data_IF_599406968592
#
_entry.id   IF_599406968592
#
_cell.length_a   1.000
_cell.length_b   1.000
_cell.length_c   1.000
_cell.angle_alpha   90.00
_cell.angle_beta   90.00
_cell.angle_gamma   90.00
#
_symmetry.space_group_name_H-M   'P 1'
#
loop_
_entity.id
_entity.type
_entity.pdbx_description
1 polymer ?
#
# COMPACT_ATOMS: atom_id res chain seq x y z
N UNK A 1 -25.37 -8.64 -44.44
CA UNK A 1 -25.64 -9.28 -43.11
C UNK A 1 -24.52 -9.92 -42.78
N UNK A 2 -23.94 -9.47 -42.10
CA UNK A 2 -24.59 -8.61 -40.32
C UNK A 2 -23.60 -7.22 -40.07
N UNK A 3 -24.69 -6.52 -39.47
CA UNK A 3 -24.70 -4.77 -39.05
C UNK A 3 -24.46 -5.69 -37.96
N UNK A 4 -23.45 -5.15 -37.44
CA UNK A 4 -22.57 -5.38 -36.05
C UNK A 4 -23.75 -4.16 -35.39
N UNK A 5 -24.31 -4.06 -34.93
CA UNK A 5 -25.39 -3.36 -34.36
C UNK A 5 -24.21 -2.54 -33.00
N UNK A 6 -24.15 -1.16 -33.58
CA UNK A 6 -23.40 -0.31 -32.67
C UNK A 6 -24.08 -0.65 -31.39
N UNK A 7 -23.59 -1.07 -30.64
CA UNK A 7 -24.37 -1.19 -28.90
C UNK A 7 -23.98 0.61 -28.91
N UNK A 8 -25.09 1.35 -28.62
CA UNK A 8 -25.16 2.66 -28.24
C UNK A 8 -25.25 2.69 -26.63
N UNK A 9 -23.78 2.38 -25.85
CA UNK A 9 -24.03 2.36 -24.64
C UNK A 9 -24.00 3.96 -24.63
N UNK A 10 -24.93 4.59 -23.44
CA UNK A 10 -25.08 5.61 -23.16
C UNK A 10 -24.00 5.83 -22.36
N UNK A 11 -23.24 6.98 -22.79
CA UNK A 11 -21.52 7.59 -22.60
C UNK A 11 -21.75 7.24 -20.99
N UNK A 12 -22.54 7.64 -20.16
CA UNK A 12 -22.77 7.60 -18.85
C UNK A 12 -22.38 6.02 -17.95
N UNK A 13 -22.69 4.63 -19.06
CA UNK A 13 -22.24 3.64 -18.77
C UNK A 13 -20.70 2.83 -19.28
N UNK A 14 -20.54 3.36 -19.94
CA UNK A 14 -18.66 3.89 -20.56
C UNK A 14 -18.25 4.14 -19.78
N UNK A 15 -18.31 5.25 -19.06
CA UNK A 15 -17.95 5.85 -18.27
C UNK A 15 -17.38 5.35 -16.53
N UNK A 16 -18.77 5.03 -16.42
CA UNK A 16 -18.86 4.09 -15.11
C UNK A 16 -17.96 2.74 -14.94
N UNK A 17 -18.01 2.13 -16.28
CA UNK A 17 -17.58 0.75 -16.68
C UNK A 17 -16.25 0.99 -16.73
N UNK A 18 -15.34 2.14 -17.14
CA UNK A 18 -13.84 2.89 -16.87
C UNK A 18 -13.37 2.70 -15.91
N UNK A 19 -14.31 3.74 -14.87
CA UNK A 19 -13.91 3.96 -13.60
C UNK A 19 -14.03 2.94 -12.29
N UNK A 20 -14.73 1.65 -12.32
CA UNK A 20 -14.78 0.26 -11.89
C UNK A 20 -13.59 0.15 -12.54
N UNK A 21 -13.14 -0.31 -13.92
CA UNK A 21 -12.58 -0.79 -14.17
C UNK A 21 -11.33 -0.14 -13.61
N UNK A 22 -10.81 0.40 -13.64
CA UNK A 22 -9.64 1.63 -13.16
C UNK A 22 -9.33 1.18 -11.39
N UNK A 23 -10.46 0.95 -10.65
CA UNK A 23 -10.47 0.50 -9.46
C UNK A 23 -10.00 -0.76 -9.37
N UNK A 24 -10.54 -1.67 -10.16
CA UNK A 24 -10.15 -3.08 -10.00
C UNK A 24 -8.92 -3.41 -10.36
N UNK A 25 -8.57 -2.37 -11.34
CA UNK A 25 -7.27 -3.28 -12.07
C UNK A 25 -5.98 -2.73 -10.99
N UNK A 26 -6.08 -1.16 -10.24
CA UNK A 26 -5.65 -1.07 -8.94
C UNK A 26 -5.06 -1.99 -7.88
N UNK A 27 -6.72 -2.65 -7.65
CA UNK A 27 -6.92 -3.79 -6.63
C UNK A 27 -6.10 -4.74 -7.07
N UNK A 28 -6.31 -4.97 -8.10
CA UNK A 28 -5.31 -6.63 -8.60
C UNK A 28 -4.04 -6.21 -8.81
N UNK A 29 -3.54 -5.37 -9.61
CA UNK A 29 -2.01 -5.01 -9.12
C UNK A 29 -1.60 -4.91 -7.97
N UNK A 30 -1.91 -4.52 -7.00
CA UNK A 30 -1.28 -4.17 -5.50
C UNK A 30 -1.86 -5.97 -4.91
N UNK A 31 -2.52 -6.12 -5.14
CA UNK A 31 -2.77 -7.99 -4.09
C UNK A 31 -1.55 -8.31 -4.99
N UNK A 32 -1.70 -8.55 -6.40
CA UNK A 32 -0.35 -9.51 -7.09
C UNK A 32 0.85 -9.09 -6.56
N UNK A 33 1.45 -7.58 -6.05
CA UNK A 33 2.42 -7.52 -5.49
C UNK A 33 2.79 -7.62 -4.28
N UNK A 34 1.23 -7.40 -3.02
CA UNK A 34 1.69 -7.65 -1.87
C UNK A 34 1.70 -9.14 -1.51
N UNK A 35 0.44 -10.12 -2.24
CA UNK A 35 0.16 -11.46 -1.69
C UNK A 35 -0.62 -11.45 -0.23
N UNK A 36 -1.41 -10.09 -0.31
CA UNK A 36 -2.32 -10.17 0.90
C UNK A 36 -3.18 -9.66 0.58
N UNK A 37 -4.30 -9.97 0.95
CA UNK A 37 -5.62 -9.52 1.08
C UNK A 37 -6.83 -9.08 2.46
N UNK A 38 -6.61 -7.51 2.46
CA UNK A 38 -6.85 -6.59 1.59
C UNK A 38 -5.46 -6.24 1.44
N UNK A 39 -4.96 -5.57 0.07
CA UNK A 39 -3.42 -5.15 -0.33
C UNK A 39 -3.31 -3.99 0.20
N UNK A 40 -4.51 -3.19 0.85
CA UNK A 40 -4.37 -1.78 1.50
C UNK A 40 -4.90 -1.86 2.66
N UNK A 41 -4.46 -1.19 3.92
CA UNK A 41 -5.34 -0.16 5.01
C UNK A 41 -4.80 0.54 5.32
N UNK A 42 -5.36 1.05 6.39
CA UNK A 42 -5.41 2.71 6.73
C UNK A 42 -4.08 2.38 8.05
N UNK A 43 -3.67 2.96 8.79
CA UNK A 43 -3.06 2.77 9.87
C UNK A 43 -3.96 3.66 11.07
N UNK A 44 -4.44 3.06 12.36
CA UNK A 44 -5.76 3.27 13.22
C UNK A 44 -4.71 3.92 14.52
N UNK A 45 -3.24 3.87 15.24
CA UNK A 45 -2.66 3.91 15.77
C UNK A 45 -1.46 4.44 15.71
N UNK A 46 -1.34 5.56 16.72
CA UNK A 46 0.26 5.84 16.56
C UNK A 46 1.58 5.22 17.26
N UNK A 47 1.40 3.82 17.20
CA UNK A 47 2.55 2.93 17.73
C UNK A 47 3.45 2.99 17.12
N UNK A 48 3.48 3.25 15.87
CA UNK A 48 4.29 3.51 14.70
C UNK A 48 5.17 4.76 14.51
N UNK A 49 4.14 6.02 15.41
CA UNK A 49 4.96 7.60 15.78
C UNK A 49 6.18 6.63 16.43
N UNK A 50 7.40 7.56 16.29
CA UNK A 50 8.48 7.98 16.84
C UNK A 50 9.08 8.95 16.66
N UNK A 51 9.06 9.80 18.14
CA UNK A 51 8.89 10.81 18.79
C UNK A 51 9.89 11.00 18.54
N UNK A 52 11.51 10.14 18.85
CA UNK A 52 12.35 10.82 19.51
C UNK A 52 13.54 11.15 18.21
N UNK A 53 13.17 11.85 17.09
CA UNK A 53 13.91 11.42 15.92
C UNK A 53 14.73 12.78 16.05
N UNK A 54 15.74 13.10 16.20
CA UNK A 54 16.92 14.26 16.52
C UNK A 54 16.58 15.31 15.29
N UNK A 55 15.85 14.48 13.81
CA UNK A 55 16.56 15.56 12.64
C UNK A 55 15.27 16.41 12.49
N UNK A 56 14.29 15.97 13.48
CA UNK A 56 13.18 16.91 13.40
C UNK A 56 12.79 17.45 14.88
N UNK A 57 12.23 19.11 14.67
CA UNK A 57 12.01 19.44 16.10
C UNK A 57 10.56 19.53 16.04
N UNK A 58 9.46 19.09 16.60
CA UNK A 58 8.32 19.22 17.06
C UNK A 58 7.49 19.40 15.32
N UNK A 59 5.87 18.96 15.32
CA UNK A 59 5.46 17.65 16.35
C UNK A 59 5.65 15.92 16.28
N UNK A 60 5.46 15.41 16.53
CA UNK A 60 5.46 13.42 16.69
C UNK A 60 4.82 13.35 15.55
N UNK A 61 4.47 13.74 14.29
CA UNK A 61 3.94 13.32 12.95
C UNK A 61 4.84 14.15 11.69
N UNK A 62 4.44 13.64 10.87
CA UNK A 62 4.82 13.80 9.55
C UNK A 62 6.33 13.86 9.44
N UNK A 63 6.99 12.37 9.99
CA UNK A 63 8.63 12.00 9.69
C UNK A 63 8.73 11.26 8.99
N UNK A 64 9.77 11.60 7.95
CA UNK A 64 10.19 10.52 7.29
C UNK A 64 10.51 9.19 7.89
N UNK A 65 10.11 8.12 7.35
CA UNK A 65 10.19 6.75 7.74
C UNK A 65 9.47 6.42 8.84
N UNK A 66 8.55 7.40 9.70
CA UNK A 66 7.27 7.33 10.56
C UNK A 66 6.48 6.62 9.13
N UNK A 67 5.54 5.57 10.33
CA UNK A 67 3.66 5.38 9.36
C UNK A 67 3.10 6.01 10.63
N UNK A 68 2.04 7.31 10.36
CA UNK A 68 1.28 8.12 10.92
C UNK A 68 0.08 7.45 11.15
N UNK A 69 -0.50 7.91 11.82
CA UNK A 69 -1.86 7.27 11.65
C UNK A 69 -3.02 8.26 10.72
N UNK A 70 -3.72 7.57 10.05
CA UNK A 70 -4.36 8.00 8.63
C UNK A 70 -3.50 7.68 7.59
N UNK A 71 -2.47 6.92 8.05
CA UNK A 71 -1.52 6.71 6.59
C UNK A 71 -1.87 5.51 5.95
N UNK A 72 -2.53 5.44 4.49
CA UNK A 72 -2.63 4.20 3.65
C UNK A 72 -0.92 3.61 3.49
N UNK A 73 -0.78 2.58 3.65
CA UNK A 73 0.12 1.14 3.73
C UNK A 73 -0.33 0.16 3.24
N UNK A 74 0.34 -0.50 1.71
CA UNK A 74 0.28 -1.46 1.05
C UNK A 74 1.25 -2.70 2.09
N UNK A 75 -0.05 -3.80 2.24
CA UNK A 75 0.76 -5.08 3.43
C UNK A 75 1.41 -5.93 2.69
N UNK A 76 2.70 -6.12 2.43
CA UNK A 76 3.25 -7.42 1.51
C UNK A 76 3.52 -8.56 2.99
N UNK A 77 2.76 -9.68 2.11
CA UNK A 77 3.31 -10.72 2.42
C UNK A 77 4.89 -10.80 2.75
N UNK A 78 5.61 -11.93 3.70
CA UNK A 78 7.17 -11.83 4.24
C UNK A 78 7.27 -13.42 4.00
N UNK A 79 7.61 -14.06 3.26
CA UNK A 79 8.43 -15.24 3.39
C UNK A 79 8.72 -15.75 5.09
N UNK A 80 9.62 -16.95 5.28
CA UNK A 80 10.07 -17.23 6.78
C UNK A 80 11.63 -16.77 6.42
N UNK A 81 12.47 -16.94 4.82
CA UNK A 81 13.52 -16.71 4.58
C UNK A 81 13.71 -15.34 4.68
N UNK A 82 12.80 -14.58 4.43
CA UNK A 82 12.95 -12.58 4.77
C UNK A 82 13.38 -12.15 5.88
N UNK A 83 12.46 -12.67 7.14
CA UNK A 83 12.67 -12.18 8.42
C UNK A 83 13.97 -12.84 9.34
N UNK A 84 14.58 -12.15 9.21
CA UNK A 84 16.11 -12.26 9.91
C UNK A 84 15.55 -11.39 11.63
N UNK A 85 16.30 -12.35 12.00
CA UNK A 85 16.64 -11.71 13.59
C UNK A 85 17.11 -10.43 13.73
N UNK A 86 16.94 -9.76 14.73
CA UNK A 86 18.02 -8.19 14.85
C UNK A 86 19.51 -8.32 15.14
N UNK A 87 19.56 -9.85 15.93
CA UNK A 87 21.13 -9.75 15.84
C UNK A 87 21.96 -10.21 14.72
N UNK A 88 21.42 -11.19 13.49
CA UNK A 88 22.14 -11.14 12.13
C UNK A 88 21.60 -10.31 11.28
N UNK A 89 20.60 -9.27 11.68
CA UNK A 89 20.74 -7.90 10.66
C UNK A 89 21.42 -7.17 11.24
N UNK A 90 21.96 -7.03 12.22
CA UNK A 90 22.87 -6.18 13.11
C UNK A 90 24.62 -6.75 12.61
N UNK A 91 24.35 -8.07 12.39
CA UNK A 91 25.78 -8.54 11.97
C UNK A 91 26.19 -7.97 10.14
N UNK A 92 25.16 -8.43 9.62
CA UNK A 92 24.73 -7.81 8.06
C UNK A 92 24.88 -6.48 7.93
N UNK A 93 24.70 -5.41 8.90
CA UNK A 93 24.95 -4.36 8.71
C UNK A 93 23.61 -4.21 8.01
N UNK A 94 22.48 -4.39 8.24
CA UNK A 94 20.84 -3.86 8.27
C UNK A 94 20.57 -2.72 9.42
N UNK A 95 20.20 -2.30 8.56
CA UNK A 95 19.60 -1.03 9.55
C UNK A 95 18.73 -0.40 9.88
N UNK A 96 17.43 -1.27 9.22
CA UNK A 96 16.22 -0.54 9.00
C UNK A 96 15.27 -1.64 9.45
N UNK A 97 15.49 -1.34 10.67
CA UNK A 97 14.30 -2.29 11.22
C UNK A 97 12.80 -1.50 11.44
N UNK A 98 11.81 -2.75 10.93
CA UNK A 98 10.35 -1.79 11.46
C UNK A 98 9.81 -1.70 12.88
#
# INVERSE_FOLDING_TARGET
>A
MTKFDELHLPDTVKDVGIAIGCVVLVFLLTFAYSGNWPPMVVIESGSMEHDNNSLYAEPGYTHLGTIDTGDLVIVKEAGKKDIVTYLEGKDTGYEKYG
#
